data_IF_002720865905
#
_entry.id   IF_002720865905
#
_cell.length_a   1.000
_cell.length_b   1.000
_cell.length_c   1.000
_cell.angle_alpha   90.00
_cell.angle_beta   90.00
_cell.angle_gamma   90.00
#
_symmetry.space_group_name_H-M   'P 1'
#
loop_
_entity.id
_entity.type
_entity.pdbx_description
1 polymer ?
#
# COMPACT_ATOMS: atom_id res chain seq x y z
N UNK A 1 -10.04 -21.50 -1.89
CA UNK A 1 -10.87 -21.03 -1.05
C UNK A 1 -12.39 -21.95 -0.87
N UNK A 2 -12.51 -22.71 0.21
CA UNK A 2 -13.78 -23.22 0.63
C UNK A 2 -15.15 -22.27 0.49
N UNK A 3 -16.05 -22.46 -0.61
CA UNK A 3 -16.96 -21.88 -0.38
C UNK A 3 -17.89 -22.04 0.76
N UNK A 4 -18.34 -21.17 1.35
CA UNK A 4 -19.32 -21.51 2.36
C UNK A 4 -21.59 -21.72 1.67
N UNK A 5 -21.94 -22.22 2.61
CA UNK A 5 -22.97 -23.04 1.92
C UNK A 5 -23.76 -22.73 0.82
N UNK A 6 -24.00 -21.21 1.34
CA UNK A 6 -24.81 -20.05 0.10
C UNK A 6 -24.01 -20.19 -1.43
N UNK A 7 -22.59 -19.79 -0.70
CA UNK A 7 -21.89 -19.62 -2.64
C UNK A 7 -21.54 -20.77 -3.04
N UNK A 8 -21.76 -21.90 -2.17
CA UNK A 8 -21.48 -23.58 -2.73
C UNK A 8 -23.10 -23.39 -3.63
N UNK A 9 -23.96 -23.38 -2.76
CA UNK A 9 -25.25 -23.68 -3.92
C UNK A 9 -25.72 -22.95 -4.98
N UNK A 10 -24.78 -21.26 -4.82
CA UNK A 10 -25.11 -20.36 -5.93
C UNK A 10 -24.20 -20.82 -7.23
N UNK A 11 -23.45 -21.49 -6.65
CA UNK A 11 -22.00 -22.04 -7.77
C UNK A 11 -22.72 -23.37 -8.30
N UNK A 12 -23.38 -24.02 -7.63
CA UNK A 12 -23.99 -25.29 -7.97
C UNK A 12 -25.14 -24.80 -8.94
N UNK A 13 -26.34 -24.31 -8.43
CA UNK A 13 -27.60 -24.00 -9.03
C UNK A 13 -28.27 -22.25 -9.40
N UNK A 14 -27.25 -21.79 -8.70
CA UNK A 14 -27.66 -20.12 -8.71
C UNK A 14 -27.57 -19.44 -10.18
N UNK A 15 -27.84 -18.12 -10.41
CA UNK A 15 -26.81 -16.94 -11.48
C UNK A 15 -25.53 -17.19 -11.59
N UNK A 16 -25.00 -17.23 -10.58
CA UNK A 16 -23.13 -17.60 -10.93
C UNK A 16 -23.13 -19.02 -10.86
N UNK A 17 -23.57 -19.69 -11.60
CA UNK A 17 -23.48 -20.92 -11.99
C UNK A 17 -22.02 -21.03 -12.43
N UNK A 18 -21.01 -21.93 -11.71
CA UNK A 18 -19.78 -22.18 -12.75
C UNK A 18 -18.91 -20.69 -12.78
N UNK A 19 -19.34 -19.68 -12.13
CA UNK A 19 -18.12 -18.30 -11.88
C UNK A 19 -16.73 -18.78 -11.57
N UNK A 20 -16.25 -18.46 -12.18
CA UNK A 20 -14.32 -18.86 -11.45
C UNK A 20 -13.94 -18.20 -9.93
N UNK A 21 -14.81 -16.87 -10.22
CA UNK A 21 -14.74 -15.91 -8.78
C UNK A 21 -15.51 -15.62 -7.54
N UNK A 22 -16.55 -17.14 -7.50
CA UNK A 22 -17.65 -16.82 -6.62
C UNK A 22 -17.42 -16.81 -5.10
N UNK A 23 -17.65 -15.97 -4.23
CA UNK A 23 -17.22 -15.52 -2.80
C UNK A 23 -18.64 -14.67 -2.55
N UNK A 24 -18.77 -14.55 -1.28
CA UNK A 24 -19.21 -13.75 -0.63
C UNK A 24 -18.44 -12.53 0.80
N UNK A 25 -18.91 -12.11 1.70
CA UNK A 25 -18.52 -11.43 2.56
C UNK A 25 -18.12 -12.41 3.82
N UNK A 26 -18.13 -13.59 4.05
CA UNK A 26 -17.91 -14.95 4.82
C UNK A 26 -16.79 -15.61 4.35
N UNK A 27 -17.18 -16.06 3.00
CA UNK A 27 -16.26 -17.09 2.26
C UNK A 27 -15.13 -16.16 1.72
N UNK A 28 -14.88 -14.95 1.41
CA UNK A 28 -14.40 -14.18 0.29
C UNK A 28 -13.40 -13.49 0.96
N UNK A 29 -12.01 -13.37 0.11
CA UNK A 29 -11.01 -12.69 0.76
C UNK A 29 -11.46 -11.58 2.24
N UNK A 30 -10.26 -12.28 3.22
CA UNK A 30 -10.43 -11.28 3.87
C UNK A 30 -8.94 -10.23 4.27
N UNK A 31 -9.56 -9.51 4.97
CA UNK A 31 -7.89 -8.72 5.43
C UNK A 31 -7.50 -8.85 6.99
N UNK A 32 -6.13 -9.20 7.00
CA UNK A 32 -6.16 -8.85 8.38
C UNK A 32 -4.53 -8.48 8.73
N UNK A 33 -4.39 -7.55 10.05
CA UNK A 33 -2.98 -7.08 10.36
C UNK A 33 -2.49 -7.96 11.57
N UNK A 34 -1.36 -7.93 11.29
CA UNK A 34 -0.02 -8.75 12.15
C UNK A 34 0.74 -7.30 12.50
N UNK A 35 0.85 -7.39 13.94
CA UNK A 35 2.16 -6.68 14.41
C UNK A 35 3.34 -7.34 14.76
N UNK A 36 4.35 -6.64 14.25
CA UNK A 36 5.22 -7.40 14.27
C UNK A 36 6.18 -6.86 15.13
N UNK A 37 6.63 -7.78 16.63
CA UNK A 37 7.52 -7.22 17.66
C UNK A 37 8.89 -7.60 17.08
N UNK A 38 9.42 -6.84 16.24
CA UNK A 38 10.90 -6.62 15.93
C UNK A 38 11.36 -8.29 15.16
N UNK A 39 11.18 -8.20 14.55
CA UNK A 39 11.37 -9.75 13.62
C UNK A 39 12.01 -9.42 12.28
N UNK A 40 12.69 -8.03 12.41
CA UNK A 40 13.70 -8.09 11.48
C UNK A 40 14.98 -8.52 11.36
N UNK A 41 15.29 -9.18 11.66
CA UNK A 41 16.62 -10.44 12.38
C UNK A 41 16.71 -10.99 10.36
N UNK A 42 17.45 -10.79 10.12
CA UNK A 42 18.16 -11.31 8.70
C UNK A 42 18.10 -12.65 9.01
N UNK A 43 17.90 -13.58 7.79
CA UNK A 43 17.84 -14.67 7.19
C UNK A 43 17.47 -16.00 8.50
N UNK A 44 16.30 -16.24 8.48
CA UNK A 44 15.71 -17.17 8.68
C UNK A 44 15.48 -18.47 7.57
N UNK A 45 15.80 -19.60 7.99
CA UNK A 45 15.37 -20.33 6.66
C UNK A 45 14.15 -20.95 6.37
N UNK A 46 14.09 -20.49 4.80
CA UNK A 46 12.56 -20.67 4.06
C UNK A 46 11.43 -21.23 5.17
N UNK A 47 11.33 -22.60 5.59
CA UNK A 47 10.81 -23.52 6.76
C UNK A 47 10.60 -22.41 8.03
N UNK A 48 11.55 -21.81 8.77
CA UNK A 48 11.45 -21.62 10.02
C UNK A 48 10.72 -19.98 9.83
N UNK A 49 10.97 -19.59 8.66
CA UNK A 49 9.81 -18.39 8.56
C UNK A 49 8.05 -18.68 8.47
N UNK A 50 8.25 -19.76 7.34
CA UNK A 50 6.61 -19.37 7.79
C UNK A 50 6.06 -20.71 8.66
N UNK A 51 6.70 -21.82 9.61
CA UNK A 51 6.32 -21.81 10.72
C UNK A 51 5.92 -20.97 11.71
N UNK A 52 7.16 -20.16 11.74
CA UNK A 52 7.08 -18.65 12.92
C UNK A 52 5.65 -17.44 12.36
N UNK A 53 5.27 -17.59 11.46
CA UNK A 53 4.04 -16.87 10.74
C UNK A 53 2.74 -17.42 10.77
N UNK A 54 2.78 -18.81 10.98
CA UNK A 54 1.71 -19.58 11.46
C UNK A 54 1.50 -19.42 12.71
N UNK A 55 2.73 -19.37 13.78
CA UNK A 55 2.42 -19.07 15.55
C UNK A 55 1.72 -17.89 15.84
N UNK A 56 2.18 -16.94 14.88
CA UNK A 56 1.61 -15.36 14.71
C UNK A 56 0.56 -14.95 14.66
N UNK A 57 0.37 -15.72 13.55
CA UNK A 57 -0.93 -15.34 13.06
C UNK A 57 -2.40 -15.95 13.80
N UNK A 58 -2.34 -16.98 14.61
CA UNK A 58 -3.14 -17.11 15.55
C UNK A 58 -3.04 -16.70 17.19
N UNK A 59 -2.57 -15.37 17.50
CA UNK A 59 -2.12 -14.95 18.75
C UNK A 59 -2.31 -13.47 18.36
N UNK A 60 -2.42 -13.00 17.79
CA UNK A 60 -2.55 -11.56 17.50
C UNK A 60 -2.79 -10.80 16.60
N UNK A 61 -3.19 -11.34 15.69
CA UNK A 61 -3.82 -11.30 14.23
C UNK A 61 -5.58 -10.02 14.45
N UNK A 62 -5.54 -9.13 13.88
CA UNK A 62 -6.79 -8.04 13.93
C UNK A 62 -7.41 -8.32 12.31
N UNK A 63 -8.15 -8.47 12.51
CA UNK A 63 -9.15 -8.97 11.23
C UNK A 63 -10.30 -7.83 10.99
N UNK A 64 -10.29 -7.86 9.42
CA UNK A 64 -11.49 -7.03 8.71
C UNK A 64 -11.07 -5.03 9.15
N UNK A 65 -12.11 -4.50 9.48
CA UNK A 65 -12.51 -3.13 9.63
C UNK A 65 -11.24 -2.76 10.97
N UNK A 66 -11.08 -3.68 12.25
CA UNK A 66 -10.41 -3.12 12.94
C UNK A 66 -8.81 -3.63 12.91
N UNK A 67 -8.51 -4.51 11.80
CA UNK A 67 -6.77 -5.27 11.40
C UNK A 67 -6.56 -3.77 10.35
N UNK A 68 -7.76 -3.15 9.58
CA UNK A 68 -7.38 -1.97 9.08
C UNK A 68 -7.20 -0.60 9.66
N UNK A 69 -7.86 -0.65 11.01
CA UNK A 69 -7.84 0.76 11.65
C UNK A 69 -6.78 0.88 12.01
N UNK A 70 -5.60 -0.99 12.89
CA UNK A 70 -4.52 -0.75 13.47
C UNK A 70 -3.57 -0.37 12.64
N UNK A 71 -3.50 -0.73 10.98
CA UNK A 71 -2.70 -0.79 10.49
C UNK A 71 -2.65 0.92 10.05
N UNK A 72 -3.69 1.86 9.67
CA UNK A 72 -3.17 3.21 9.78
C UNK A 72 -2.86 3.66 10.97
N UNK A 73 -2.94 3.22 12.23
CA UNK A 73 -2.66 3.98 13.03
C UNK A 73 -1.08 3.32 13.17
N UNK A 74 -0.59 2.84 12.87
CA UNK A 74 1.26 2.26 12.53
C UNK A 74 1.60 3.66 11.90
N UNK A 75 0.66 3.51 10.41
CA UNK A 75 1.42 4.64 9.59
C UNK A 75 1.63 6.06 9.85
N UNK A 76 0.15 6.24 10.82
CA UNK A 76 -0.10 7.71 11.44
C UNK A 76 1.19 7.92 12.30
N UNK A 77 1.47 7.30 13.19
CA UNK A 77 2.65 6.90 13.91
C UNK A 77 4.01 6.74 13.50
N UNK A 78 4.09 7.17 12.35
CA UNK A 78 5.22 7.16 11.91
C UNK A 78 5.95 5.84 11.69
N UNK A 79 5.20 4.99 11.93
CA UNK A 79 5.69 3.23 11.74
C UNK A 79 5.61 3.27 9.89
N UNK A 80 6.27 1.37 9.79
CA UNK A 80 6.13 1.00 8.59
C UNK A 80 5.43 -0.15 8.27
N UNK A 81 4.72 -0.17 7.31
CA UNK A 81 3.33 -1.23 6.97
C UNK A 81 3.90 -2.15 5.87
N UNK A 82 3.86 -3.26 5.69
CA UNK A 82 4.23 -4.20 4.76
C UNK A 82 3.05 -4.66 4.18
N UNK A 83 2.52 -4.14 3.50
CA UNK A 83 1.30 -4.34 2.26
C UNK A 83 1.29 -5.66 1.54
N UNK A 84 0.55 -6.60 2.01
CA UNK A 84 0.87 -7.33 0.81
C UNK A 84 -0.88 -7.19 -0.74
N UNK A 85 0.20 -7.04 -1.66
CA UNK A 85 -0.62 -6.60 -2.85
C UNK A 85 -0.31 -7.86 -3.47
N UNK A 86 -1.09 -7.84 -4.89
CA UNK A 86 -1.51 -9.09 -6.28
C UNK A 86 0.08 -9.31 -6.14
N UNK A 87 0.91 -8.52 -6.90
CA UNK A 87 2.65 -8.91 -7.08
C UNK A 87 3.33 -9.45 -6.21
N UNK A 88 3.46 -8.67 -4.49
CA UNK A 88 4.21 -9.59 -3.37
C UNK A 88 3.77 -8.18 -2.56
N UNK A 89 4.79 -8.14 -1.38
CA UNK A 89 4.71 -7.44 -0.12
C UNK A 89 5.38 -5.96 -0.94
N UNK A 90 4.50 -4.43 -0.66
CA UNK A 90 4.64 -3.25 -0.67
C UNK A 90 5.09 -2.75 1.11
N UNK A 91 6.46 -2.00 0.98
CA UNK A 91 6.59 -1.65 2.38
C UNK A 91 6.47 -0.04 2.02
N UNK A 92 4.82 0.36 3.30
CA UNK A 92 4.48 2.29 2.94
C UNK A 92 5.15 2.84 4.49
N UNK A 93 5.24 4.09 4.36
CA UNK A 93 5.40 4.92 5.08
C UNK A 93 4.51 6.51 4.91
N UNK A 94 4.43 7.14 5.89
CA UNK A 94 4.09 8.39 5.27
C UNK A 94 4.79 9.21 4.50
N UNK A 95 4.93 9.60 3.27
CA UNK A 95 5.30 10.34 2.42
C UNK A 95 6.31 11.63 3.28
N UNK A 96 5.39 12.17 4.14
CA UNK A 96 5.63 13.46 4.56
C UNK A 96 6.35 13.90 5.98
N UNK A 97 6.52 12.54 6.12
CA UNK A 97 7.61 11.85 7.48
C UNK A 97 9.18 12.03 6.66
N UNK A 98 10.31 12.91 6.89
CA UNK A 98 11.56 12.53 6.95
C UNK A 98 11.83 11.32 7.66
N UNK A 99 12.13 11.30 8.52
CA UNK A 99 12.29 10.04 10.06
C UNK A 99 11.63 8.93 9.09
N UNK A 100 10.54 8.88 8.88
CA UNK A 100 9.63 7.27 8.41
C UNK A 100 10.32 6.88 7.32
N UNK A 101 10.64 8.03 6.43
CA UNK A 101 11.38 7.42 4.95
C UNK A 101 12.71 7.26 5.08
N UNK A 102 13.54 8.03 5.83
CA UNK A 102 15.01 7.55 6.28
C UNK A 102 14.95 6.08 7.29
N UNK A 103 14.10 6.11 7.86
CA UNK A 103 13.62 4.65 8.34
C UNK A 103 13.53 3.72 7.47
N UNK A 104 12.74 3.50 6.05
CA UNK A 104 12.24 2.87 5.50
C UNK A 104 13.74 2.76 4.37
N UNK A 105 14.69 3.45 3.91
CA UNK A 105 15.48 3.73 3.61
C UNK A 105 16.01 2.83 4.01
N UNK A 106 16.83 3.46 5.27
CA UNK A 106 17.99 2.09 6.07
C UNK A 106 17.07 0.33 6.32
N UNK A 107 15.73 0.00 6.06
CA UNK A 107 15.36 -1.07 6.01
C UNK A 107 15.59 -1.49 4.48
N UNK A 108 15.54 -1.22 3.85
CA UNK A 108 15.69 -1.63 2.48
C UNK A 108 17.20 -1.78 1.56
N UNK A 109 17.85 -1.05 2.55
CA UNK A 109 19.49 -0.61 1.87
C UNK A 109 19.58 0.39 0.80
N UNK A 110 18.49 1.53 0.66
CA UNK A 110 18.36 2.10 -0.83
C UNK A 110 18.66 3.08 -0.17
N UNK A 111 20.18 3.85 -0.44
CA UNK A 111 20.48 4.67 -0.06
C UNK A 111 20.14 6.03 -1.04
N UNK A 112 19.91 5.89 -2.42
CA UNK A 112 19.77 7.10 -3.73
C UNK A 112 17.94 6.87 -4.49
N UNK A 113 17.74 5.74 -4.64
CA UNK A 113 16.63 5.53 -5.71
C UNK A 113 15.62 5.67 -5.06
N UNK A 114 15.26 6.89 -5.61
CA UNK A 114 13.87 7.58 -5.43
C UNK A 114 12.41 6.28 -4.97
N UNK A 115 11.63 6.74 -3.92
CA UNK A 115 10.58 6.32 -3.71
C UNK A 115 9.31 6.70 -4.60
N UNK A 116 8.42 5.96 -4.72
CA UNK A 116 6.61 6.43 -5.57
C UNK A 116 5.92 6.87 -4.76
N UNK A 117 5.31 7.60 -4.31
CA UNK A 117 4.11 8.19 -3.53
C UNK A 117 3.00 7.91 -4.33
N UNK A 118 2.16 7.53 -3.20
CA UNK A 118 0.13 6.62 -3.53
C UNK A 118 0.11 8.40 -3.45
N UNK A 119 -1.42 8.64 -4.36
CA UNK A 119 -1.84 9.93 -4.08
C UNK A 119 -3.39 9.00 -4.00
N UNK A 120 -4.50 9.86 -3.52
CA UNK A 120 -6.12 9.78 -3.80
C UNK A 120 -6.38 9.94 -4.71
N UNK A 121 -5.73 10.75 -5.61
CA UNK A 121 -6.09 11.81 -6.76
C UNK A 121 -5.22 12.25 -7.43
N UNK A 122 -5.75 12.25 -9.36
CA UNK A 122 -4.94 13.69 -9.70
C UNK A 122 -4.69 15.03 -9.08
N UNK A 123 -6.32 15.32 -8.81
CA UNK A 123 -6.33 16.63 -8.22
C UNK A 123 -5.38 17.03 -6.75
N UNK A 124 -5.21 15.76 -6.37
CA UNK A 124 -3.99 15.91 -4.98
C UNK A 124 -2.95 16.11 -5.67
N UNK A 125 -2.67 15.50 -6.45
CA UNK A 125 -1.50 15.24 -6.91
C UNK A 125 -0.46 16.35 -7.87
N UNK A 126 -1.60 17.19 -7.93
CA UNK A 126 -1.45 18.92 -9.02
C UNK A 126 -0.64 19.22 -7.97
N UNK A 127 -0.56 19.25 -6.61
CA UNK A 127 -0.37 20.00 -6.00
C UNK A 127 1.06 20.12 -5.70
N UNK A 128 2.06 18.85 -5.81
CA UNK A 128 3.15 18.44 -5.22
C UNK A 128 3.86 18.19 -7.28
N UNK A 129 2.96 18.52 -7.96
CA UNK A 129 3.76 17.76 -9.43
C UNK A 129 3.36 18.68 -10.36
N UNK A 130 4.03 18.88 -11.62
CA UNK A 130 3.15 19.38 -12.98
C UNK A 130 2.86 17.87 -13.77
N UNK A 131 1.47 17.85 -14.48
CA UNK A 131 0.99 16.90 -14.83
C UNK A 131 0.03 17.22 -16.14
N UNK A 132 0.52 16.44 -16.95
CA UNK A 132 0.34 16.67 -18.18
C UNK A 132 -1.04 16.40 -19.31
N UNK A 133 -1.84 16.45 -19.47
CA UNK A 133 -3.11 15.31 -20.37
C UNK A 133 -2.71 14.15 -20.39
N UNK A 134 -1.49 13.75 -20.76
CA UNK A 134 -0.74 12.47 -21.26
C UNK A 134 -0.66 11.61 -19.94
N UNK A 135 0.13 12.58 -19.21
CA UNK A 135 0.37 11.53 -17.80
C UNK A 135 -0.99 11.39 -17.17
N UNK A 136 -1.75 12.35 -17.10
CA UNK A 136 -3.23 12.52 -16.57
C UNK A 136 -3.81 11.14 -16.90
N UNK A 137 -3.50 10.61 -18.70
CA UNK A 137 -4.35 10.10 -19.47
C UNK A 137 -3.60 8.09 -18.71
N UNK A 138 -2.26 8.26 -18.30
CA UNK A 138 -1.36 6.86 -17.81
C UNK A 138 -2.03 7.03 -16.69
N UNK A 139 -1.93 7.92 -15.63
CA UNK A 139 -2.24 7.46 -14.43
C UNK A 139 -3.92 6.95 -14.07
N UNK A 140 -4.28 7.55 -14.84
CA UNK A 140 -6.34 7.33 -14.72
C UNK A 140 -6.47 5.29 -15.39
N UNK A 141 -5.44 5.44 -16.22
CA UNK A 141 -5.86 4.13 -16.96
C UNK A 141 -5.84 3.18 -16.14
N UNK A 142 -6.18 1.95 -16.44
CA UNK A 142 -6.46 0.39 -15.95
C UNK A 142 -5.31 -0.20 -15.49
N UNK A 143 -4.24 -0.09 -16.40
CA UNK A 143 -2.37 -0.08 -15.70
C UNK A 143 -2.21 0.79 -13.78
N UNK A 144 -2.47 1.41 -14.02
CA UNK A 144 -2.03 2.31 -12.83
C UNK A 144 -0.74 2.67 -12.24
N UNK A 145 0.02 2.84 -13.63
CA UNK A 145 1.46 3.03 -13.47
C UNK A 145 1.79 3.94 -12.50
N UNK A 146 2.99 3.91 -12.62
CA UNK A 146 4.05 4.61 -12.01
C UNK A 146 4.63 5.69 -12.46
N UNK A 147 4.11 7.12 -12.75
CA UNK A 147 4.56 8.19 -13.81
C UNK A 147 5.28 9.19 -12.62
N UNK A 148 6.95 9.53 -13.82
CA UNK A 148 7.58 10.45 -13.00
C UNK A 148 7.30 11.69 -13.43
N UNK A 149 6.88 12.72 -12.73
CA UNK A 149 6.44 13.68 -12.78
C UNK A 149 6.98 14.55 -12.46
N UNK A 150 7.19 16.09 -13.15
CA UNK A 150 8.23 16.96 -12.90
C UNK A 150 7.88 17.78 -11.41
N UNK A 151 8.73 17.73 -10.58
CA UNK A 151 8.08 18.14 -9.08
C UNK A 151 7.43 20.12 -9.04
N UNK A 152 7.05 20.39 -8.63
CA UNK A 152 6.64 21.88 -8.55
C UNK A 152 8.18 22.51 -7.38
N UNK A 153 8.70 22.80 -7.78
CA UNK A 153 10.12 23.88 -6.69
C UNK A 153 8.79 24.11 -5.84
N UNK A 154 9.39 24.55 -4.91
CA UNK A 154 9.14 25.09 -4.01
C UNK A 154 8.73 26.80 -4.02
N UNK A 155 7.33 27.36 -4.26
CA UNK A 155 7.01 28.90 -4.12
C UNK A 155 6.86 28.94 -2.71
N UNK A 156 7.66 29.73 -1.55
CA UNK A 156 7.53 29.72 -0.82
C UNK A 156 6.44 30.25 -0.25
N UNK A 157 5.51 30.06 -0.57
CA UNK A 157 4.09 30.18 0.45
C UNK A 157 3.48 29.57 1.40
N UNK A 158 3.58 30.36 2.68
CA UNK A 158 3.77 30.20 4.07
C UNK A 158 2.08 29.35 4.50
N UNK A 159 1.10 29.03 2.92
CA UNK A 159 0.22 28.18 3.21
C UNK A 159 0.62 27.05 2.35
N UNK A 160 1.88 26.64 2.04
CA UNK A 160 2.08 25.22 1.09
C UNK A 160 1.65 24.11 2.21
N UNK A 161 0.42 23.09 1.37
CA UNK A 161 0.77 21.77 1.95
C UNK A 161 2.14 20.84 2.75
N UNK A 162 2.59 19.82 3.82
CA UNK A 162 3.72 19.76 3.70
C UNK A 162 3.80 18.89 2.13
N UNK A 163 4.76 19.11 1.75
CA UNK A 163 5.59 18.56 0.33
C UNK A 163 6.41 17.35 0.54
N UNK A 164 6.22 16.02 -0.01
CA UNK A 164 7.11 14.92 -0.20
C UNK A 164 7.98 15.05 0.83
N UNK A 165 8.58 14.47 1.82
CA UNK A 165 9.71 14.91 2.68
C UNK A 165 10.80 14.38 1.32
N UNK A 166 12.25 15.35 1.43
CA UNK A 166 13.38 15.40 0.58
C UNK A 166 13.73 14.13 0.36
N UNK A 167 13.54 13.16 1.65
CA UNK A 167 14.71 11.80 1.41
C UNK A 167 13.48 11.04 -0.36
N UNK A 168 12.44 11.14 -0.33
CA UNK A 168 11.48 10.51 -1.23
C UNK A 168 12.07 10.53 -2.34
N UNK A 169 12.30 11.55 -3.27
CA UNK A 169 13.09 11.96 -3.98
C UNK A 169 14.44 11.57 -4.98
N UNK A 170 15.22 11.74 -3.22
CA UNK A 170 16.74 11.14 -3.52
C UNK A 170 17.50 12.39 -4.06
N UNK A 171 17.19 13.86 -4.11
CA UNK A 171 17.46 14.35 -4.84
C UNK A 171 17.14 14.62 -6.26
N UNK A 172 16.18 13.79 -6.93
CA UNK A 172 15.66 14.23 -8.54
C UNK A 172 14.89 15.30 -8.24
N UNK A 173 14.75 15.66 -9.27
CA UNK A 173 13.91 16.84 -9.55
C UNK A 173 12.02 15.86 -10.18
N UNK A 174 11.88 14.62 -9.67
CA UNK A 174 11.25 14.08 -10.76
C UNK A 174 10.75 13.10 -9.54
N UNK A 175 9.05 13.32 -9.17
CA UNK A 175 8.20 12.82 -8.07
C UNK A 175 7.81 11.40 -8.89
N UNK A 176 8.33 10.63 -8.38
CA UNK A 176 7.49 9.19 -9.37
C UNK A 176 5.91 8.83 -8.28
N UNK A 177 4.55 9.10 -9.03
CA UNK A 177 3.58 9.07 -8.27
C UNK A 177 2.49 7.85 -9.02
N UNK A 178 1.70 7.66 -8.63
CA UNK A 178 0.58 6.43 -8.74
C UNK A 178 -0.50 6.88 -7.86
N UNK A 179 -1.73 6.09 -8.39
CA UNK A 179 -3.08 5.92 -8.07
C UNK A 179 -3.39 4.56 -7.78
N UNK A 180 -3.89 4.35 -6.48
CA UNK A 180 -4.46 3.05 -6.09
C UNK A 180 -5.15 2.36 -7.06
N UNK A 181 -4.30 0.84 -7.15
CA UNK A 181 -4.48 0.33 -7.80
C UNK A 181 -5.43 -1.07 -7.64
N UNK A 182 -5.82 -1.43 -6.13
CA UNK A 182 -6.77 -2.49 -5.58
C UNK A 182 -7.27 -1.83 -4.50
N UNK A 183 -8.32 -2.33 -3.77
CA UNK A 183 -9.05 -2.01 -2.52
C UNK A 183 -8.34 -1.34 -1.52
N UNK A 184 -7.02 -2.22 -1.01
CA UNK A 184 -7.12 -1.87 0.15
C UNK A 184 -6.27 -0.64 0.17
N UNK A 185 -5.19 -0.25 -0.77
CA UNK A 185 -4.36 0.72 -1.18
C UNK A 185 -5.56 2.13 -1.32
N UNK A 186 -6.64 2.66 -1.83
CA UNK A 186 -7.90 2.87 -2.48
C UNK A 186 -8.28 3.65 -0.54
N UNK A 187 -8.26 2.68 -0.11
CA UNK A 187 -8.96 3.06 1.69
C UNK A 187 -7.63 3.48 2.62
N UNK A 188 -6.19 3.36 2.23
CA UNK A 188 -4.90 3.67 2.58
C UNK A 188 -5.07 5.34 2.32
N UNK A 189 -5.74 5.86 1.52
CA UNK A 189 -6.21 7.02 1.11
C UNK A 189 -7.00 7.92 0.94
N UNK A 190 -7.80 7.70 1.55
CA UNK A 190 -8.95 8.11 2.04
C UNK A 190 -8.72 8.71 3.65
#
# INVERSE_FOLDING_TARGET
YSLCPSCEEEYRKGRRRHAQTISCHDCGPQMYFIKSRGLLRRNPSSEAAENRLKDQTEEGAAYGKEGFEEAVQVLKNGGILALKGVGGYQLLCRADSEESVQRLRRMKGREQKPFAVMFSSVEEMKRYAWISGKERELLESSARPIVLLCSREEETDQNSFPLPAPGVCGGSRYLGAFLPSFGVQKLLTE
#
